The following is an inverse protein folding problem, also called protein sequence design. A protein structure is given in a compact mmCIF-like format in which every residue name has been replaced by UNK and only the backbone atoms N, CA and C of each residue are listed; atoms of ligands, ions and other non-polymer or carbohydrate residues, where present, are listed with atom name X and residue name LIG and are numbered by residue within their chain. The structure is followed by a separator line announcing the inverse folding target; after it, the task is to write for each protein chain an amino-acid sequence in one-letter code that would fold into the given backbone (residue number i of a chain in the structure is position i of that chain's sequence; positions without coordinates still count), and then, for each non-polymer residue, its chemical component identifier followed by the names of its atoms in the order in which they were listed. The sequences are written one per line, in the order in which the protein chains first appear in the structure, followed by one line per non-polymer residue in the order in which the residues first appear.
data_IF_422630412804
#
_entry.id   IF_422630412804
#
_cell.length_a   1.000
_cell.length_b   1.000
_cell.length_c   1.000
_cell.angle_alpha   90.00
_cell.angle_beta   90.00
_cell.angle_gamma   90.00
#
_symmetry.space_group_name_H-M   'P 1'
#
loop_
_entity.id
_entity.type
_entity.pdbx_description
1 polymer ?
#
# COMPACT_ATOMS: atom_id res chain seq x y z
N UNK A 1 -15.28 -10.53 -20.77
CA UNK A 1 -14.28 -11.62 -20.51
C UNK A 1 -13.23 -10.80 -21.52
N UNK A 2 -13.16 -10.94 -22.90
CA UNK A 2 -11.77 -10.47 -24.20
C UNK A 2 -11.72 -8.94 -23.56
N UNK A 3 -12.63 -8.13 -23.37
CA UNK A 3 -12.19 -6.49 -23.13
C UNK A 3 -11.82 -6.61 -22.06
N UNK A 4 -11.59 -7.54 -20.50
CA UNK A 4 -11.24 -7.08 -19.09
C UNK A 4 -9.49 -7.78 -19.64
N UNK A 5 -9.24 -8.88 -20.02
CA UNK A 5 -8.02 -9.26 -20.57
C UNK A 5 -7.34 -7.94 -21.62
N UNK A 6 -7.87 -7.73 -22.56
CA UNK A 6 -7.24 -6.72 -22.67
C UNK A 6 -6.89 -5.29 -22.44
N UNK A 7 -7.75 -5.28 -21.51
CA UNK A 7 -7.19 -3.80 -20.36
C UNK A 7 -6.24 -4.13 -19.16
N UNK A 8 -6.63 -5.26 -18.75
CA UNK A 8 -5.01 -5.88 -17.84
C UNK A 8 -4.28 -6.16 -18.74
N UNK A 9 -4.07 -6.86 -19.82
CA UNK A 9 -2.37 -6.29 -20.71
C UNK A 9 -2.34 -5.18 -20.35
N UNK A 10 -2.61 -4.22 -21.13
CA UNK A 10 -2.73 -2.09 -21.21
C UNK A 10 -2.04 -1.65 -19.41
N UNK A 11 -2.49 -2.42 -18.41
CA UNK A 11 -2.71 -2.37 -17.24
C UNK A 11 -1.39 -2.54 -17.38
N UNK A 12 -0.99 -3.76 -17.36
CA UNK A 12 0.72 -3.83 -17.09
C UNK A 12 1.63 -3.64 -17.86
N UNK A 13 1.10 -3.65 -19.09
CA UNK A 13 2.22 -2.36 -20.07
C UNK A 13 2.39 -1.17 -19.01
N UNK A 14 1.51 -0.11 -19.05
CA UNK A 14 2.03 1.04 -18.36
C UNK A 14 2.73 0.46 -17.09
N UNK A 15 1.94 -0.11 -16.24
CA UNK A 15 3.04 -0.01 -15.04
C UNK A 15 4.12 -0.48 -15.22
N UNK A 16 4.38 -1.32 -15.75
CA UNK A 16 5.67 -1.68 -16.34
C UNK A 16 7.06 -0.76 -16.94
N UNK A 17 6.22 0.29 -17.28
CA UNK A 17 6.90 1.43 -18.16
C UNK A 17 6.80 2.49 -16.91
N UNK A 18 5.78 2.86 -16.08
CA UNK A 18 5.88 3.46 -14.72
C UNK A 18 7.26 3.45 -13.74
N UNK A 19 7.68 1.73 -14.01
CA UNK A 19 8.25 1.45 -12.75
C UNK A 19 9.53 1.73 -13.35
N UNK A 20 9.75 1.22 -14.64
CA UNK A 20 10.87 1.62 -15.59
C UNK A 20 11.32 2.88 -14.93
N UNK A 21 10.59 3.90 -15.82
CA UNK A 21 10.64 5.48 -14.97
C UNK A 21 11.07 5.84 -13.21
N UNK A 22 10.51 4.97 -12.60
CA UNK A 22 10.94 5.19 -11.10
C UNK A 22 12.13 3.90 -10.93
N UNK A 23 13.01 3.04 -11.65
CA UNK A 23 13.92 2.45 -11.49
C UNK A 23 15.27 3.45 -12.31
N UNK A 24 15.22 4.73 -13.05
CA UNK A 24 15.67 5.31 -13.59
C UNK A 24 15.83 6.87 -12.58
N UNK A 25 15.36 6.69 -11.42
CA UNK A 25 15.54 7.41 -10.62
C UNK A 25 14.60 8.90 -10.66
N UNK A 26 13.44 8.74 -11.16
CA UNK A 26 12.30 9.21 -11.28
C UNK A 26 11.34 9.09 -10.21
N UNK A 27 11.84 9.57 -8.77
CA UNK A 27 11.15 9.38 -7.75
C UNK A 27 10.07 10.80 -7.16
N UNK A 28 9.08 11.14 -8.59
CA UNK A 28 8.62 12.31 -8.12
C UNK A 28 7.17 11.72 -7.61
N UNK A 29 6.66 11.83 -6.47
CA UNK A 29 5.30 12.23 -5.54
C UNK A 29 4.45 11.95 -6.89
N UNK A 30 4.60 12.71 -7.44
CA UNK A 30 3.30 12.19 -8.71
C UNK A 30 3.53 11.08 -9.55
N UNK A 31 4.59 10.58 -9.66
CA UNK A 31 4.88 8.90 -10.45
C UNK A 31 4.54 8.02 -9.18
N UNK A 32 5.18 7.96 -7.99
CA UNK A 32 4.47 7.19 -6.87
C UNK A 32 2.88 6.99 -6.61
N UNK A 33 2.24 8.61 -6.69
CA UNK A 33 0.89 8.09 -6.54
C UNK A 33 0.33 7.36 -7.88
N UNK A 34 0.66 7.42 -9.01
CA UNK A 34 0.19 7.03 -10.52
C UNK A 34 0.32 5.34 -10.23
N UNK A 35 1.45 5.37 -10.10
CA UNK A 35 1.83 3.51 -9.77
C UNK A 35 1.10 3.03 -8.68
N UNK A 36 0.78 3.77 -7.31
CA UNK A 36 -0.05 3.19 -6.54
C UNK A 36 -1.43 2.67 -6.78
N UNK A 37 -1.97 3.96 -7.61
CA UNK A 37 -3.32 4.22 -8.13
C UNK A 37 -3.41 2.96 -9.32
N UNK A 38 -2.43 2.82 -10.18
CA UNK A 38 -2.41 1.85 -11.13
C UNK A 38 -2.44 0.53 -11.19
N UNK A 39 -1.94 0.10 -9.58
CA UNK A 39 -1.92 -0.80 -8.80
C UNK A 39 -2.85 -1.14 -8.32
N UNK A 40 -3.94 -0.42 -7.80
CA UNK A 40 -5.16 -1.05 -7.64
C UNK A 40 -6.32 -0.82 -8.28
N UNK A 41 -6.15 -0.26 -9.54
CA UNK A 41 -6.75 -0.55 -10.52
C UNK A 41 -6.55 -1.84 -11.26
N UNK A 42 -5.63 -2.40 -10.94
CA UNK A 42 -4.84 -3.61 -11.33
C UNK A 42 -5.54 -4.55 -10.80
N UNK A 43 -5.40 -4.82 -9.37
CA UNK A 43 -5.97 -5.52 -8.49
C UNK A 43 -7.37 -5.84 -8.74
N UNK A 44 -8.17 -4.22 -9.13
CA UNK A 44 -9.87 -4.81 -9.59
C UNK A 44 -10.27 -5.52 -10.51
N UNK A 45 -9.31 -5.22 -11.64
CA UNK A 45 -9.52 -5.56 -12.84
C UNK A 45 -9.09 -7.65 -12.58
N UNK A 46 -8.32 -7.72 -11.87
CA UNK A 46 -7.72 -9.29 -11.64
C UNK A 46 -9.35 -9.92 -10.92
N UNK A 47 -9.78 -8.93 -10.05
CA UNK A 47 -10.63 -9.42 -9.30
C UNK A 47 -11.54 -10.20 -10.25
N UNK A 48 -12.24 -8.76 -11.04
CA UNK A 48 -13.56 -8.53 -11.89
C UNK A 48 -13.27 -10.16 -12.73
N UNK A 49 -12.06 -10.15 -13.40
CA UNK A 49 -11.30 -11.43 -14.34
C UNK A 49 -11.73 -12.76 -13.49
N UNK A 50 -11.36 -12.57 -12.48
CA UNK A 50 -11.67 -13.81 -11.67
C UNK A 50 -13.37 -14.13 -11.64
N UNK A 51 -13.76 -13.87 -11.14
CA UNK A 51 -15.55 -13.58 -11.01
C UNK A 51 -15.51 -13.74 -12.34
N UNK A 52 -15.61 -13.53 -13.36
CA UNK A 52 -15.99 -13.99 -14.65
C UNK A 52 -15.25 -15.52 -14.84
N UNK A 53 -14.39 -15.75 -14.94
CA UNK A 53 -13.46 -16.76 -15.52
C UNK A 53 -14.40 -18.17 -14.48
N UNK A 54 -15.03 -18.06 -12.97
CA UNK A 54 -16.12 -18.65 -12.11
C UNK A 54 -17.08 -18.66 -12.77
N UNK A 55 -17.93 -17.63 -13.50
CA UNK A 55 -18.86 -18.04 -13.72
C UNK A 55 -18.89 -18.77 -15.66
N UNK A 56 -17.81 -18.38 -15.86
CA UNK A 56 -18.15 -19.06 -17.51
C UNK A 56 -18.27 -21.08 -17.55
N UNK A 57 -19.25 -21.27 -18.48
CA UNK A 57 -19.87 -22.74 -17.81
C UNK A 57 -18.85 -23.77 -18.99
N UNK A 58 -18.12 -23.18 -20.20
CA UNK A 58 -16.88 -23.84 -20.96
C UNK A 58 -15.55 -24.19 -20.28
N UNK A 59 -15.85 -25.64 -19.99
CA UNK A 59 -14.83 -25.78 -19.13
C UNK A 59 -12.93 -25.55 -19.54
N UNK A 60 -12.84 -25.73 -21.20
CA UNK A 60 -11.66 -25.54 -21.49
C UNK A 60 -11.68 -23.51 -21.57
N UNK A 61 -12.64 -22.77 -21.75
CA UNK A 61 -12.38 -21.34 -21.53
C UNK A 61 -12.33 -20.64 -20.21
N UNK A 62 -12.86 -21.83 -19.19
CA UNK A 62 -12.93 -21.60 -17.98
C UNK A 62 -10.76 -21.61 -16.84
N UNK A 63 -10.55 -22.73 -18.21
CA UNK A 63 -9.21 -23.22 -17.90
C UNK A 63 -8.05 -22.26 -18.14
N UNK A 64 -8.65 -22.14 -19.64
CA UNK A 64 -7.70 -20.47 -20.16
C UNK A 64 -7.74 -19.57 -19.38
N UNK A 65 -9.56 -18.94 -19.04
CA UNK A 65 -9.22 -17.93 -18.12
C UNK A 65 -8.64 -18.20 -16.71
N UNK A 66 -8.21 -18.87 -16.30
CA UNK A 66 -7.65 -19.35 -14.30
C UNK A 66 -6.19 -19.02 -14.79
N UNK A 67 -5.80 -19.92 -15.99
CA UNK A 67 -4.59 -19.48 -16.34
C UNK A 67 -4.10 -17.96 -16.50
N UNK A 68 -4.78 -17.23 -17.04
CA UNK A 68 -4.70 -15.48 -17.20
C UNK A 68 -4.55 -15.04 -16.41
N UNK A 69 -5.58 -15.18 -15.04
CA UNK A 69 -5.83 -15.04 -13.70
C UNK A 69 -4.64 -15.09 -13.08
N UNK A 70 -4.09 -16.31 -12.74
CA UNK A 70 -3.24 -16.71 -12.12
C UNK A 70 -1.47 -15.65 -12.58
N UNK A 71 -2.26 -15.96 -14.23
CA UNK A 71 -0.86 -14.81 -14.26
C UNK A 71 -0.67 -13.79 -14.00
N UNK A 72 -1.63 -13.06 -14.49
CA UNK A 72 -1.45 -11.44 -14.21
C UNK A 72 -2.24 -11.13 -12.12
N UNK A 73 -2.42 -12.36 -11.25
CA UNK A 73 -1.88 -12.44 -9.75
C UNK A 73 -0.10 -12.23 -9.83
N UNK A 74 0.52 -13.21 -10.48
CA UNK A 74 1.61 -13.45 -10.50
C UNK A 74 2.63 -12.24 -10.39
N UNK A 75 2.19 -11.74 -11.63
CA UNK A 75 2.53 -9.84 -12.63
C UNK A 75 2.48 -9.37 -11.37
N UNK A 76 1.35 -9.11 -10.50
CA UNK A 76 0.77 -7.70 -9.50
C UNK A 76 1.49 -8.28 -8.59
N UNK A 77 2.29 -9.15 -7.90
CA UNK A 77 2.94 -9.52 -6.80
C UNK A 77 4.31 -9.36 -6.90
N UNK A 78 5.10 -9.19 -8.16
CA UNK A 78 6.06 -8.97 -8.82
C UNK A 78 6.20 -7.64 -8.83
N UNK A 79 5.07 -6.88 -9.72
CA UNK A 79 5.10 -5.17 -9.51
C UNK A 79 4.79 -4.65 -7.94
N UNK A 80 4.03 -5.02 -7.61
CA UNK A 80 3.93 -4.32 -6.13
C UNK A 80 5.60 -4.60 -5.42
N UNK A 81 6.00 -5.88 -5.43
CA UNK A 81 7.31 -6.11 -4.70
C UNK A 81 8.75 -5.20 -5.15
N UNK A 82 8.36 -4.94 -6.43
CA UNK A 82 9.20 -4.39 -7.01
C UNK A 82 8.80 -2.25 -6.69
N UNK A 83 7.84 -1.99 -6.90
CA UNK A 83 7.59 -0.60 -6.11
C UNK A 83 8.03 -0.37 -4.36
N UNK A 84 7.75 -1.38 -3.88
CA UNK A 84 8.05 -1.28 -2.37
C UNK A 84 9.21 -1.25 -2.04
N UNK A 85 10.33 -2.11 -2.96
CA UNK A 85 12.00 -2.14 -3.13
C UNK A 85 12.58 -0.51 -3.74
N UNK A 86 11.88 -0.35 -4.80
CA UNK A 86 11.85 1.25 -5.41
C UNK A 86 11.90 2.29 -4.20
N UNK A 87 10.96 1.97 -3.59
CA UNK A 87 10.33 3.08 -2.97
C UNK A 87 11.22 3.53 -2.24
N UNK A 88 11.54 2.01 -1.39
CA UNK A 88 12.28 2.07 -0.48
C UNK A 88 13.72 2.46 -0.50
N UNK A 89 14.69 2.16 -1.61
CA UNK A 89 15.65 2.40 -2.12
C UNK A 89 15.75 4.08 -2.50
N UNK A 90 14.30 4.90 -2.29
CA UNK A 90 14.19 6.29 -3.08
C UNK A 90 14.21 6.77 -1.81
N UNK A 91 13.84 6.81 -0.55
CA UNK A 91 13.67 7.29 0.89
C UNK A 91 15.09 6.96 1.67
N UNK A 92 15.69 6.01 1.43
CA UNK A 92 17.41 6.08 1.89
C UNK A 92 18.02 6.68 1.17
N UNK A 93 17.86 7.16 -0.20
CA UNK A 93 18.81 7.97 -0.65
C UNK A 93 17.97 9.78 -0.33
N UNK A 94 17.30 9.75 -0.20
CA UNK A 94 16.68 11.54 0.43
C UNK A 94 17.68 11.23 1.81
N UNK A 95 17.28 10.25 3.08
CA UNK A 95 17.75 10.30 4.17
C UNK A 95 19.18 10.61 4.25
N UNK A 96 19.66 9.89 3.23
CA UNK A 96 21.22 10.06 2.91
C UNK A 96 21.74 11.22 2.63
N UNK A 97 20.79 11.94 1.51
CA UNK A 97 21.19 12.99 1.39
C UNK A 97 21.24 14.77 2.23
N UNK A 98 19.42 14.04 3.07
CA UNK A 98 20.22 15.25 4.45
C UNK A 98 20.67 14.75 5.06
N UNK A 99 21.30 14.19 5.49
CA UNK A 99 22.61 13.48 6.36
C UNK A 99 23.38 13.91 5.55
N UNK A 100 23.74 14.02 4.50
CA UNK A 100 25.12 14.59 3.85
C UNK A 100 25.34 16.00 4.26
N UNK A 101 23.97 16.59 3.73
CA UNK A 101 23.45 18.13 4.27
C UNK A 101 24.14 18.78 5.82
N UNK A 102 23.84 17.67 6.49
CA UNK A 102 24.19 17.61 8.05
C UNK A 102 25.40 17.81 7.93
N UNK A 103 26.08 17.25 7.68
CA UNK A 103 27.43 16.85 8.04
C UNK A 103 28.20 18.11 7.19
N UNK A 104 27.51 18.68 5.81
CA UNK A 104 28.24 19.48 5.55
C UNK A 104 28.17 20.50 6.04
N UNK A 105 27.08 21.15 6.85
CA UNK A 105 26.73 22.45 7.35
C UNK A 105 27.67 22.37 8.67
N UNK A 106 28.17 21.47 9.02
CA UNK A 106 29.10 21.33 10.35
C UNK A 106 30.59 21.48 9.41
N UNK A 107 31.24 21.60 8.49
CA UNK A 107 32.08 21.33 8.43
C UNK A 107 32.79 22.65 7.55
N UNK A 108 31.95 24.39 7.98
CA UNK A 108 32.57 25.42 7.48
C UNK A 108 33.83 25.58 8.64
N UNK A 109 35.24 25.75 7.80
CA UNK A 109 36.47 25.87 8.55
C UNK A 109 36.78 27.23 9.39
N UNK A 110 36.65 26.91 10.54
CA UNK A 110 36.92 28.15 11.62
C UNK A 110 38.57 28.54 11.07
N UNK A 111 38.51 29.56 11.20
CA UNK A 111 39.70 30.66 11.00
C UNK A 111 40.96 30.19 11.91
N UNK A 112 42.14 29.87 11.82
CA UNK A 112 43.25 29.88 13.00
C UNK A 112 43.45 30.99 13.60
N UNK A 113 42.92 31.25 14.56
CA UNK A 113 42.98 32.65 15.35
C UNK A 113 42.09 32.63 16.53
N UNK A 114 42.20 31.53 17.05
CA UNK A 114 41.86 31.97 19.09
C UNK A 114 42.39 30.97 20.15
N UNK A 115 43.45 30.62 20.17
CA UNK A 115 44.15 29.63 21.16
C UNK A 115 43.99 29.44 22.80
N UNK A 116 42.60 30.56 23.01
CA UNK A 116 42.14 31.24 24.32
C UNK A 116 40.67 30.57 24.95
N UNK A 117 40.20 29.36 24.57
CA UNK A 117 38.96 28.79 24.90
C UNK A 117 39.39 27.71 25.55
N UNK A 118 40.28 27.77 26.85
CA UNK A 118 40.89 26.57 27.91
C UNK A 118 39.62 26.24 28.25
N UNK A 119 38.44 27.25 28.66
CA UNK A 119 37.63 26.68 30.17
C UNK A 119 36.27 26.85 29.37
N UNK A 120 35.35 26.50 28.50
CA UNK A 120 33.59 26.12 28.96
C UNK A 120 33.00 24.92 28.40
N UNK A 121 32.39 24.61 29.70
CA UNK A 121 32.31 23.27 30.35
C UNK A 121 30.38 23.53 28.80
N UNK A 122 30.78 21.53 28.17
CA UNK A 122 30.15 20.42 27.68
C UNK A 122 28.55 21.33 27.13
N UNK A 123 28.05 21.82 25.74
CA UNK A 123 26.60 21.80 25.17
C UNK A 123 26.10 20.33 24.91
N UNK A 124 24.83 20.44 25.36
CA UNK A 124 24.10 18.92 24.71
C UNK A 124 23.30 19.57 23.55
N UNK A 125 22.31 18.53 23.17
CA UNK A 125 22.72 18.32 21.25
C UNK A 125 21.83 18.95 20.40
N UNK A 126 22.19 19.46 19.41
CA UNK A 126 21.11 20.34 18.35
C UNK A 126 20.01 19.51 18.19
N UNK A 127 18.74 20.11 18.62
CA UNK A 127 17.36 19.95 18.23
C UNK A 127 16.89 20.47 16.81
N UNK A 128 16.50 19.69 15.72
CA UNK A 128 15.75 19.63 14.55
C UNK A 128 14.76 21.10 14.17
N UNK A 129 14.09 21.60 15.62
CA UNK A 129 13.55 22.37 15.60
C UNK A 129 14.16 23.75 15.91
N UNK A 130 13.73 24.67 14.61
CA UNK A 130 13.66 26.40 14.45
C UNK A 130 13.58 26.97 15.83
N UNK A 131 14.54 27.61 16.19
CA UNK A 131 14.65 28.43 17.48
C UNK A 131 13.33 29.14 18.08
N UNK A 132 12.51 29.65 17.38
CA UNK A 132 11.09 30.12 17.49
C UNK A 132 10.02 29.11 18.52
N UNK A 133 10.18 27.40 18.55
CA UNK A 133 9.63 26.84 18.75
C UNK A 133 10.11 25.96 19.64
N UNK A 134 11.05 26.38 20.28
CA UNK A 134 11.52 25.61 21.81
C UNK A 134 10.54 25.89 22.82
N UNK A 135 10.41 24.67 24.00
CA UNK A 135 10.14 24.78 25.28
C UNK A 135 10.98 25.37 26.00
N UNK A 136 10.60 26.85 26.88
CA UNK A 136 11.00 27.62 27.75
C UNK A 136 11.75 26.77 28.53
N UNK A 137 12.73 26.65 28.97
CA UNK A 137 14.08 25.92 30.07
C UNK A 137 15.30 26.29 30.05
N UNK A 138 15.56 27.69 29.91
CA UNK A 138 16.88 28.53 30.20
C UNK A 138 18.17 27.97 29.58
N UNK A 139 18.97 28.76 30.06
CA UNK A 139 19.25 30.07 30.48
C UNK A 139 19.79 31.36 28.93
N UNK A 140 18.85 32.37 28.91
CA UNK A 140 19.90 33.61 28.24
C UNK A 140 21.04 33.69 28.03
N UNK A 141 21.31 34.37 26.45
CA UNK A 141 22.07 34.81 26.38
C UNK A 141 21.68 36.33 25.63
N UNK A 142 20.49 36.86 26.24
CA UNK A 142 20.26 38.02 26.02
C UNK A 142 20.76 39.26 26.80
N UNK A 143 21.84 40.19 26.25
CA UNK A 143 22.56 41.41 27.15
C UNK A 143 21.87 42.01 26.28
N UNK A 144 20.09 42.43 26.09
CA UNK A 144 19.59 43.55 26.01
C UNK A 144 19.65 44.34 27.09
N UNK A 145 20.63 45.34 27.29
CA UNK A 145 21.02 46.05 28.85
C UNK A 145 19.65 47.52 28.07
N UNK A 146 18.53 47.76 28.80
CA UNK A 146 17.51 48.75 28.46
C UNK A 146 18.09 50.10 28.29
N UNK A 147 20.02 50.34 28.49
CA UNK A 147 20.63 51.11 28.81
C UNK A 147 21.40 51.37 27.36
N UNK A 148 21.05 50.64 26.81
CA UNK A 148 22.46 50.81 25.42
C UNK A 148 21.75 51.58 24.64
N UNK A 149 22.09 53.03 24.26
CA UNK A 149 21.85 53.39 23.10
C UNK A 149 22.41 53.16 21.65
N UNK A 150 21.14 52.76 20.90
CA UNK A 150 21.37 52.91 19.50
C UNK A 150 22.50 53.15 18.78
N UNK A 151 23.13 51.82 18.36
CA UNK A 151 24.22 51.93 17.04
C UNK A 151 23.72 52.23 15.61
N UNK A 152 24.03 53.02 15.41
CA UNK A 152 23.13 53.18 13.57
C UNK A 152 23.38 51.81 12.51
N UNK A 153 24.38 51.08 13.18
CA UNK A 153 24.34 49.93 12.39
C UNK A 153 23.27 48.70 12.78
N UNK A 154 22.66 48.56 13.44
CA UNK A 154 21.53 47.74 13.81
C UNK A 154 20.38 47.46 13.65
N UNK A 155 19.90 48.90 13.21
CA UNK A 155 18.80 49.23 12.04
C UNK A 155 18.43 48.53 11.05
N UNK A 156 19.54 48.15 10.29
CA UNK A 156 20.00 47.07 9.20
C UNK A 156 19.67 45.87 8.98
N UNK A 157 19.95 45.65 10.18
CA UNK A 157 20.51 44.42 10.75
C UNK A 157 19.11 43.43 11.46
N UNK A 158 18.04 44.46 11.42
CA UNK A 158 16.38 44.07 12.40
C UNK A 158 15.32 44.07 10.77
N UNK A 159 15.54 45.17 10.32
CA UNK A 159 14.59 44.22 8.75
C UNK A 159 15.30 43.26 8.40
N UNK A 160 15.94 43.26 7.70
CA UNK A 160 17.01 42.06 7.49
C UNK A 160 16.57 40.44 7.85
N UNK A 161 15.97 40.54 9.15
CA UNK A 161 15.73 39.27 9.70
C UNK A 161 14.18 39.55 9.73
N UNK A 162 13.60 40.24 9.47
CA UNK A 162 12.04 40.74 9.32
C UNK A 162 11.78 39.71 7.92
N UNK A 163 12.49 40.43 7.47
CA UNK A 163 12.32 39.39 5.43
C UNK A 163 12.27 38.36 5.50
N UNK A 164 13.68 38.04 6.22
CA UNK A 164 14.17 36.64 6.07
C UNK A 164 12.90 36.10 6.92
N UNK A 165 12.68 35.95 7.87
CA UNK A 165 11.32 35.78 8.80
C UNK A 165 10.03 35.27 8.00
N UNK A 166 9.68 36.32 7.49
CA UNK A 166 8.60 37.02 6.54
C UNK A 166 8.64 35.54 5.42
N UNK A 167 9.74 35.25 5.05
CA UNK A 167 9.79 34.39 3.61
C UNK A 167 10.13 33.32 4.08
N UNK A 168 9.80 32.99 5.12
CA UNK A 168 10.58 31.57 5.60
C UNK A 168 8.67 31.33 6.17
N UNK A 169 8.23 32.13 6.98
CA UNK A 169 6.88 31.68 6.82
C UNK A 169 5.89 31.36 6.10
N UNK A 170 5.60 32.32 5.05
CA UNK A 170 5.50 31.96 3.98
C UNK A 170 5.45 30.67 2.93
N UNK A 171 7.28 29.96 2.70
CA UNK A 171 7.78 28.80 2.21
C UNK A 171 7.41 28.15 2.98
N UNK A 172 7.22 28.10 4.60
CA UNK A 172 6.53 26.76 5.58
C UNK A 172 5.61 26.85 5.62
N UNK A 173 4.11 28.09 5.29
CA UNK A 173 2.70 27.41 5.11
C UNK A 173 2.42 26.77 4.16
N UNK A 174 2.97 26.72 2.61
CA UNK A 174 2.87 26.35 1.60
C UNK A 174 3.10 25.01 1.95
N UNK A 175 4.56 24.51 2.42
CA UNK A 175 5.03 23.41 2.50
C UNK A 175 3.80 22.46 3.16
N UNK A 176 3.60 22.63 4.36
CA UNK A 176 2.13 22.25 5.84
C UNK A 176 1.01 22.05 4.90
N UNK A 177 0.49 23.02 4.18
CA UNK A 177 -0.60 22.44 3.27
C UNK A 177 -0.64 22.06 2.47
N UNK A 178 0.92 22.04 1.66
CA UNK A 178 0.84 20.75 0.89
C UNK A 178 0.99 18.92 1.48
N UNK A 179 1.73 19.06 2.53
CA UNK A 179 1.65 17.94 3.27
C UNK A 179 0.42 17.34 4.14
N UNK A 180 -0.41 18.52 4.47
CA UNK A 180 -1.75 17.88 4.70
C UNK A 180 -2.60 17.77 3.69
N UNK A 181 -2.38 18.32 2.62
CA UNK A 181 -3.44 17.91 1.35
C UNK A 181 -3.06 16.59 1.34
N UNK A 182 -1.79 16.19 0.84
CA UNK A 182 -1.07 14.73 0.64
C UNK A 182 -1.50 13.54 2.05
N UNK A 183 -1.54 14.24 3.20
CA UNK A 183 -1.69 13.17 4.58
C UNK A 183 -3.36 13.20 4.76
N UNK A 184 -4.09 14.34 4.17
CA UNK A 184 -5.80 13.54 4.10
C UNK A 184 -5.92 12.88 2.72
N UNK A 185 -5.21 12.91 1.59
CA UNK A 185 -5.39 11.99 0.51
C UNK A 185 -5.10 10.62 1.13
N UNK A 186 -3.59 10.56 1.59
CA UNK A 186 -3.55 9.02 2.09
C UNK A 186 -4.33 8.47 3.09
N UNK A 187 -4.74 9.32 4.19
CA UNK A 187 -5.44 8.93 4.92
C UNK A 187 -7.14 8.58 4.69
N UNK A 188 -7.53 9.12 3.54
CA UNK A 188 -8.63 9.03 3.14
C UNK A 188 -8.73 7.57 2.13
N UNK A 189 -7.26 7.11 1.63
CA UNK A 189 -7.40 5.96 1.43
C UNK A 189 -7.17 4.92 1.71
N UNK A 190 -6.30 5.30 3.28
CA UNK A 190 -6.81 3.96 3.98
C UNK A 190 -8.02 3.90 4.57
N UNK A 191 -8.88 4.84 4.56
CA UNK A 191 -10.24 4.44 5.16
C UNK A 191 -10.86 3.90 4.42
N UNK A 192 -11.10 3.93 2.57
CA UNK A 192 -11.12 3.24 1.67
C UNK A 192 -11.15 1.51 1.97
N UNK A 193 -9.65 1.59 1.86
CA UNK A 193 -8.92 0.15 1.86
C UNK A 193 -9.20 -0.39 3.20
N UNK A 194 -9.74 0.52 4.21
CA UNK A 194 -10.33 -0.64 5.38
C UNK A 194 -11.77 -0.69 5.06
N UNK A 195 -12.70 -0.22 4.20
CA UNK A 195 -13.94 -0.12 3.90
C UNK A 195 -14.11 -1.37 3.05
N UNK A 196 -13.03 -1.78 1.98
CA UNK A 196 -12.87 -2.82 1.20
C UNK A 196 -12.43 -3.73 1.80
N UNK A 197 -11.88 -4.05 2.71
CA UNK A 197 -11.15 -5.37 3.55
C UNK A 197 -11.96 -5.94 4.66
N UNK A 198 -13.32 -4.57 5.10
CA UNK A 198 -14.17 -5.02 5.19
C UNK A 198 -15.33 -6.20 4.52
N UNK A 199 -15.34 -5.48 3.50
CA UNK A 199 -16.53 -6.12 2.31
C UNK A 199 -15.76 -7.18 1.93
N UNK A 200 -14.31 -7.63 1.54
CA UNK A 200 -13.69 -8.67 1.48
C UNK A 200 -13.86 -9.58 2.74
N UNK A 201 -13.83 -9.67 4.43
CA UNK A 201 -13.71 -9.92 4.98
C UNK A 201 -15.55 -10.85 5.12
N UNK A 202 -16.05 -9.99 5.07
CA UNK A 202 -17.76 -10.09 5.11
C UNK A 202 -18.08 -11.19 3.97
N UNK A 203 -17.48 -11.04 2.40
CA UNK A 203 -17.90 -11.70 1.48
C UNK A 203 -16.94 -13.32 1.60
N UNK A 204 -15.79 -13.75 2.14
CA UNK A 204 -15.10 -14.60 2.41
C UNK A 204 -16.02 -15.55 3.74
N UNK A 205 -16.75 -14.81 4.95
CA UNK A 205 -17.92 -15.43 5.91
C UNK A 205 -18.88 -15.80 4.79
N UNK A 206 -19.22 -14.70 4.22
CA UNK A 206 -20.88 -15.67 3.28
C UNK A 206 -20.07 -16.90 2.45
N UNK A 207 -18.71 -16.81 1.88
CA UNK A 207 -18.15 -18.14 1.13
C UNK A 207 -17.88 -19.46 2.03
N UNK A 208 -17.84 -18.87 2.98
CA UNK A 208 -17.37 -19.77 4.62
C UNK A 208 -18.50 -20.71 4.73
N UNK A 209 -19.52 -19.81 5.04
CA UNK A 209 -21.12 -20.58 5.12
C UNK A 209 -21.93 -20.27 3.96
N UNK A 210 -21.37 -20.83 2.82
CA UNK A 210 -21.91 -21.25 1.56
C UNK A 210 -21.19 -22.48 1.34
N UNK A 211 -19.78 -22.75 0.96
CA UNK A 211 -19.35 -23.70 1.35
C UNK A 211 -19.60 -24.95 2.54
N UNK A 212 -19.97 -24.31 3.54
CA UNK A 212 -20.46 -25.37 4.78
C UNK A 212 -22.22 -25.69 4.08
N UNK A 213 -22.42 -24.89 3.82
CA UNK A 213 -23.78 -25.25 3.05
C UNK A 213 -23.41 -26.59 1.51
N UNK A 214 -22.80 -26.35 1.40
CA UNK A 214 -22.07 -26.74 -0.26
C UNK A 214 -21.81 -28.55 0.22
N UNK A 215 -21.29 -28.24 1.64
CA UNK A 215 -20.29 -29.69 2.10
C UNK A 215 -22.28 -30.68 2.47
N UNK A 216 -23.09 -29.99 3.04
CA UNK A 216 -24.60 -30.57 2.97
C UNK A 216 -24.91 -30.99 1.98
N UNK A 217 -24.99 -30.31 0.69
CA UNK A 217 -25.55 -30.48 -0.61
C UNK A 217 -24.88 -31.84 -0.86
N UNK A 218 -23.52 -31.83 -0.85
CA UNK A 218 -23.06 -32.43 -1.43
C UNK A 218 -22.92 -34.15 -0.75
N UNK A 219 -23.32 -33.99 0.83
CA UNK A 219 -23.47 -35.27 1.24
C UNK A 219 -24.73 -35.62 1.15
N UNK A 220 -25.58 -34.89 0.67
CA UNK A 220 -27.03 -35.56 -0.47
C UNK A 220 -27.23 -36.12 -1.53
N UNK A 221 -26.27 -35.73 -2.50
CA UNK A 221 -26.04 -36.04 -3.35
C UNK A 221 -25.85 -37.52 -3.25
N UNK A 222 -24.83 -37.80 -2.30
CA UNK A 222 -23.96 -39.15 -2.19
C UNK A 222 -24.78 -39.89 -1.83
N UNK A 223 -25.93 -39.64 -0.70
CA UNK A 223 -26.61 -40.29 -0.30
C UNK A 223 -27.92 -41.20 -1.24
N UNK A 224 -28.01 -39.68 -2.14
CA UNK A 224 -29.15 -40.22 -3.02
C UNK A 224 -28.35 -41.38 -4.19
N UNK A 225 -27.33 -41.06 -4.33
CA UNK A 225 -26.57 -42.38 -5.23
C UNK A 225 -26.54 -43.83 -4.34
N UNK A 226 -26.60 -43.49 -3.19
CA UNK A 226 -26.55 -45.22 -1.98
C UNK A 226 -28.11 -45.61 -2.93
N UNK A 227 -28.74 -45.04 -2.34
CA UNK A 227 -30.38 -45.05 -2.16
C UNK A 227 -30.66 -45.70 -3.51
N UNK A 228 -30.24 -44.86 -4.21
CA UNK A 228 -30.44 -45.65 -5.89
C UNK A 228 -29.92 -47.10 -6.22
N UNK A 229 -29.03 -47.04 -5.27
CA UNK A 229 -27.80 -48.38 -5.04
C UNK A 229 -28.95 -49.46 -4.56
N UNK A 230 -29.42 -49.10 -3.47
CA UNK A 230 -30.09 -50.29 -2.68
C UNK A 230 -31.75 -50.41 -3.31
N UNK A 231 -31.89 -49.39 -4.34
CA UNK A 231 -33.54 -49.63 -5.04
C UNK A 231 -33.08 -50.84 -6.24
N UNK A 232 -31.86 -50.46 -7.08
CA UNK A 232 -31.08 -51.81 -8.13
C UNK A 232 -31.12 -52.84 -7.12
N UNK A 233 -30.85 -52.87 -6.37
CA UNK A 233 -30.48 -54.75 -5.64
C UNK A 233 -31.62 -54.98 -4.85
N UNK A 234 -32.64 -54.32 -4.43
CA UNK A 234 -33.73 -54.71 -4.24
C UNK A 234 -34.72 -55.34 -5.29
N UNK A 235 -34.29 -54.22 -6.43
CA UNK A 235 -35.54 -54.89 -7.55
C UNK A 235 -34.74 -56.14 -8.33
N UNK A 236 -33.61 -56.36 -8.02
CA UNK A 236 -32.76 -57.29 -8.87
C UNK A 236 -33.36 -58.63 -7.96
N UNK A 237 -33.03 -58.68 -6.55
CA UNK A 237 -33.54 -59.81 -5.89
C UNK A 237 -35.01 -59.70 -6.48
N UNK A 238 -35.78 -59.25 -6.35
CA UNK A 238 -37.38 -59.64 -6.32
C UNK A 238 -37.23 -59.97 -7.72
N UNK A 239 -36.85 -59.61 -8.86
CA UNK A 239 -37.03 -59.99 -10.12
C UNK A 239 -36.97 -61.69 -9.79
N UNK A 240 -35.90 -62.03 -9.20
CA UNK A 240 -35.03 -63.51 -8.83
C UNK A 240 -36.15 -64.23 -8.31
N UNK A 241 -36.68 -63.62 -7.06
CA UNK A 241 -37.57 -64.00 -6.13
C UNK A 241 -38.91 -64.36 -7.37
N UNK A 242 -39.58 -63.92 -8.18
CA UNK A 242 -40.40 -64.34 -9.36
C UNK A 242 -40.27 -65.15 -9.86
N UNK A 243 -39.37 -65.28 -10.53
CA UNK A 243 -38.41 -66.40 -11.44
C UNK A 243 -38.31 -67.75 -10.64
N UNK A 244 -38.42 -67.43 -9.28
CA UNK A 244 -38.23 -68.80 -8.74
C UNK A 244 -39.45 -69.31 -8.30
N UNK A 245 -40.53 -68.44 -7.99
CA UNK A 245 -42.06 -68.59 -7.93
C UNK A 245 -42.46 -69.18 -9.50
N UNK A 246 -42.27 -68.82 -10.05
CA UNK A 246 -43.11 -69.24 -11.75
C UNK A 246 -42.62 -70.62 -11.79
N UNK A 247 -40.94 -71.09 -11.62
CA UNK A 247 -40.09 -72.29 -11.25
C UNK A 247 -40.95 -72.95 -10.53
N UNK A 248 -41.29 -73.06 -9.51
CA UNK A 248 -42.15 -74.04 -8.60
C UNK A 248 -43.55 -74.52 -8.56
N UNK A 249 -43.87 -72.99 -9.35
CA UNK A 249 -45.35 -73.12 -9.27
C UNK A 249 -45.60 -74.20 -10.75
N UNK A 250 -45.01 -73.43 -11.97
CA UNK A 250 -45.04 -74.43 -13.44
C UNK A 250 -43.96 -75.49 -13.57
N UNK A 251 -43.30 -75.76 -12.81
CA UNK A 251 -42.84 -76.97 -12.60
C UNK A 251 -42.55 -77.64 -12.08
#
# INVERSE_FOLDING_TARGET
MNSLYTSGVRQTTSLQADLERLRNGDTSASLLGQISASLAAMSRTIDDYDAMAKREMIKAKQEKAQMRVQKFRSDYTEFRSQFETLKADALEQQAASQRAELITASATPDTPSDTRRRFQTTAPPQSTLHPGLRPSNQPETISESPFRSATPYDSYNRDFRALDEHSFIQNTESRLDEFLAQGREVLDNLVDQRKMLKGTHKRLLDAANTLGLSRQVIGWIERRSTQDMYIFIGGAVFTFFCFYLIWHYFG
#
